data_IF_718995671069
#
_entry.id   IF_718995671069
#
_cell.length_a   1.000
_cell.length_b   1.000
_cell.length_c   1.000
_cell.angle_alpha   90.00
_cell.angle_beta   90.00
_cell.angle_gamma   90.00
#
_symmetry.space_group_name_H-M   'P 1'
#
loop_
_entity.id
_entity.type
_entity.pdbx_description
1 polymer ?
#
# COMPACT_ATOMS: atom_id res chain seq x y z
N UNK A 1 13.12 4.06 7.88
CA UNK A 1 12.85 4.42 6.79
C UNK A 1 12.18 3.10 6.33
N UNK A 2 12.28 1.96 6.01
CA UNK A 2 11.63 1.15 5.29
C UNK A 2 10.17 1.09 4.57
N UNK A 3 9.33 1.16 6.21
CA UNK A 3 7.71 0.46 5.91
C UNK A 3 7.17 2.05 5.46
N UNK A 4 7.74 2.95 5.55
CA UNK A 4 7.16 4.29 4.84
C UNK A 4 7.12 3.86 3.33
N UNK A 5 8.23 3.67 3.10
CA UNK A 5 8.95 3.71 1.38
C UNK A 5 7.73 2.51 1.07
N UNK A 6 7.55 1.27 1.62
CA UNK A 6 6.45 0.03 1.54
C UNK A 6 5.42 0.49 1.10
N UNK A 7 4.63 1.22 1.71
CA UNK A 7 3.53 1.88 1.64
C UNK A 7 2.92 2.72 1.20
N UNK A 8 4.49 4.04 0.24
CA UNK A 8 3.84 4.24 -1.17
C UNK A 8 4.21 3.89 -2.11
N UNK A 9 4.94 2.18 -2.10
CA UNK A 9 4.58 1.54 -3.41
C UNK A 9 3.05 1.49 -3.72
N UNK A 10 2.05 1.40 -2.37
CA UNK A 10 0.82 0.96 -2.65
C UNK A 10 0.30 2.04 -3.37
N UNK A 11 -0.80 1.31 -4.31
CA UNK A 11 -1.69 2.23 -4.93
C UNK A 11 -3.13 3.02 -4.50
N UNK A 12 -2.68 4.56 -4.44
CA UNK A 12 -3.12 5.37 -3.79
C UNK A 12 -3.13 6.10 -2.34
N UNK A 13 -1.73 5.27 -1.86
CA UNK A 13 -1.12 5.92 -0.88
C UNK A 13 0.20 6.65 -1.27
N UNK A 14 0.12 8.18 -0.59
CA UNK A 14 1.28 8.87 -0.84
C UNK A 14 1.74 9.28 0.43
N UNK A 15 3.15 9.81 0.25
CA UNK A 15 4.15 9.93 1.58
C UNK A 15 3.60 10.29 2.75
N UNK A 16 2.67 11.28 2.63
CA UNK A 16 2.20 12.03 3.94
C UNK A 16 0.74 11.04 4.47
N UNK A 17 -0.05 10.42 3.82
CA UNK A 17 -1.09 9.12 3.93
C UNK A 17 0.52 8.20 4.80
N UNK A 18 1.21 7.88 3.69
CA UNK A 18 2.33 6.56 4.74
C UNK A 18 2.79 7.12 5.67
N UNK A 19 3.21 8.35 6.05
CA UNK A 19 3.77 9.04 7.09
C UNK A 19 2.68 8.58 8.49
N UNK A 20 1.39 9.00 8.51
CA UNK A 20 0.30 9.23 9.23
C UNK A 20 -0.25 7.32 9.38
N UNK A 21 -0.04 6.81 8.56
CA UNK A 21 -0.19 4.78 8.63
C UNK A 21 0.52 4.51 9.70
N UNK A 22 2.10 4.86 9.29
CA UNK A 22 2.96 4.86 10.16
C UNK A 22 3.34 5.23 11.61
N UNK A 23 2.95 6.54 11.39
CA UNK A 23 2.82 6.86 13.38
C UNK A 23 1.44 6.57 14.00
N UNK A 24 0.65 5.63 13.01
CA UNK A 24 -0.77 4.81 14.01
C UNK A 24 -0.42 4.05 14.35
N UNK A 25 0.86 3.29 14.22
CA UNK A 25 1.80 2.21 14.70
C UNK A 25 1.89 1.18 13.37
N UNK A 26 1.25 1.00 12.22
CA UNK A 26 0.91 -0.09 10.88
C UNK A 26 2.90 -0.55 10.58
N UNK A 27 2.91 -1.17 10.48
CA UNK A 27 4.06 -2.22 10.07
C UNK A 27 4.09 -2.75 8.83
N UNK A 28 2.81 -3.48 8.27
CA UNK A 28 2.71 -4.49 7.40
C UNK A 28 1.60 -3.72 6.42
N UNK A 29 1.55 -4.65 5.98
CA UNK A 29 0.32 -3.86 4.73
C UNK A 29 -1.42 -4.99 5.41
N UNK A 30 -0.79 -5.82 5.60
CA UNK A 30 -2.16 -6.93 6.49
C UNK A 30 -2.79 -5.70 7.64
N UNK A 31 -1.93 -5.44 8.48
CA UNK A 31 -2.23 -3.95 9.13
C UNK A 31 -3.06 -2.87 8.73
N UNK A 32 -3.10 -2.69 6.99
CA UNK A 32 -3.50 -1.32 6.40
C UNK A 32 -4.77 -1.84 5.86
N UNK A 33 -4.84 -3.43 5.67
CA UNK A 33 -6.35 -3.96 4.58
C UNK A 33 -7.06 -3.90 6.01
N UNK A 34 -6.73 -3.65 7.34
CA UNK A 34 -7.68 -4.22 9.26
C UNK A 34 -8.33 -2.48 9.29
N UNK A 35 -7.51 -1.56 8.86
CA UNK A 35 -7.63 0.07 8.68
C UNK A 35 -9.10 0.32 8.02
N UNK A 36 -9.89 0.92 9.00
CA UNK A 36 -10.93 1.36 8.59
C UNK A 36 -10.95 2.72 8.05
N UNK A 37 -9.95 3.55 8.32
CA UNK A 37 -10.10 4.62 7.38
C UNK A 37 -9.49 4.66 6.26
N UNK A 38 -8.92 3.52 5.54
CA UNK A 38 -8.45 3.96 3.99
C UNK A 38 -9.57 3.70 3.55
N UNK A 39 -9.46 4.39 2.25
CA UNK A 39 -10.27 4.87 1.07
C UNK A 39 -10.67 3.38 0.41
N UNK A 40 -11.69 3.22 -0.65
CA UNK A 40 -12.40 2.14 -0.95
C UNK A 40 -11.06 1.65 -1.96
N UNK A 41 -10.52 2.85 -2.43
CA UNK A 41 -9.57 2.70 -3.45
C UNK A 41 -8.18 2.46 -3.54
N UNK A 42 -7.68 2.72 -1.93
CA UNK A 42 -6.78 2.19 -1.20
C UNK A 42 -6.75 1.05 -0.82
N UNK A 43 -8.30 0.57 -0.20
CA UNK A 43 -8.30 -0.73 0.32
C UNK A 43 -7.59 -1.96 -1.37
N UNK A 44 -8.06 -1.41 -2.01
CA UNK A 44 -8.06 -2.34 -3.57
C UNK A 44 -6.57 -1.82 -3.95
N UNK A 45 -5.81 -1.33 -3.34
CA UNK A 45 -4.45 -0.85 -3.65
C UNK A 45 -3.36 -2.06 -3.07
N UNK A 46 -3.68 -2.13 -1.58
CA UNK A 46 -3.47 -3.18 -0.82
C UNK A 46 -3.51 -4.70 -0.97
N UNK A 47 -4.90 -4.78 -1.73
CA UNK A 47 -5.19 -5.82 -2.03
C UNK A 47 -5.01 -6.64 -3.20
N UNK A 48 -5.09 -5.72 -4.06
CA UNK A 48 -4.22 -5.91 -5.46
C UNK A 48 -2.59 -5.39 -5.24
N UNK A 49 -1.72 -5.15 -4.43
CA UNK A 49 -0.44 -5.08 -4.54
C UNK A 49 0.59 -5.69 -5.26
N UNK A 50 0.38 -7.31 -5.00
CA UNK A 50 1.08 -8.32 -5.73
C UNK A 50 0.95 -8.27 -7.08
N UNK A 51 -0.04 -8.32 -7.56
CA UNK A 51 -0.96 -8.16 -9.05
C UNK A 51 -0.64 -6.58 -9.55
N UNK A 52 -0.63 -5.80 -8.54
CA UNK A 52 0.00 -4.71 -9.64
C UNK A 52 1.59 -4.54 -9.93
N UNK A 53 2.03 -5.35 -9.05
CA UNK A 53 3.93 -4.73 -9.25
C UNK A 53 4.36 -5.95 -10.17
N UNK A 54 3.44 -7.12 -10.61
CA UNK A 54 3.34 -8.26 -11.74
C UNK A 54 3.86 -7.13 -12.40
N UNK A 55 4.95 -7.55 -13.31
CA UNK A 55 5.27 -6.89 -14.80
C UNK A 55 4.28 -8.26 -15.91
N UNK A 56 3.86 -7.30 -16.60
CA UNK A 56 3.50 -8.29 -17.74
C UNK A 56 4.08 -8.62 -18.55
N UNK A 57 4.75 -9.91 -18.98
CA UNK A 57 6.07 -10.41 -19.85
C UNK A 57 5.63 -10.18 -20.64
N UNK A 58 6.08 -9.02 -22.46
CA UNK A 58 6.12 -8.98 -23.42
C UNK A 58 6.66 -10.52 -24.18
N UNK A 59 5.46 -11.19 -24.88
CA UNK A 59 6.22 -11.92 -26.37
C UNK A 59 6.80 -10.98 -27.01
N UNK A 60 8.08 -11.38 -27.56
CA UNK A 60 8.59 -10.95 -28.34
C UNK A 60 8.78 -11.74 -29.52
#
# INVERSE_FOLDING_TARGET
VKTISLFGEVWGIGPATALKLYEKGHRTLDDLSKDDSLTHAQRLGVKYFDDIKKRIPRDE
#
